data_IF_243071680171
#
_entry.id   IF_243071680171
#
_cell.length_a   1.000
_cell.length_b   1.000
_cell.length_c   1.000
_cell.angle_alpha   90.00
_cell.angle_beta   90.00
_cell.angle_gamma   90.00
#
_symmetry.space_group_name_H-M   'P 1'
#
loop_
_entity.id
_entity.type
_entity.pdbx_description
1 polymer ?
#
# COMPACT_ATOMS: atom_id res chain seq x y z
N UNK A 1 -14.45 -17.77 -20.04
CA UNK A 1 -13.94 -17.32 -18.96
C UNK A 1 -14.44 -18.24 -17.63
N UNK A 2 -13.35 -18.66 -17.23
CA UNK A 2 -13.66 -19.23 -15.84
C UNK A 2 -13.43 -18.22 -14.42
N UNK A 3 -15.01 -17.51 -14.19
CA UNK A 3 -15.19 -16.47 -13.10
C UNK A 3 -14.10 -16.52 -12.07
N UNK A 4 -13.49 -17.54 -11.78
CA UNK A 4 -13.01 -17.87 -10.52
C UNK A 4 -11.89 -16.97 -10.33
N UNK A 5 -11.78 -15.51 -9.76
CA UNK A 5 -10.49 -15.02 -9.59
C UNK A 5 -11.22 -15.32 -7.81
N UNK A 6 -9.99 -15.43 -7.52
CA UNK A 6 -9.85 -15.55 -6.36
C UNK A 6 -10.48 -14.93 -4.64
N UNK A 7 -10.43 -13.66 -5.07
CA UNK A 7 -11.27 -12.59 -4.51
C UNK A 7 -12.76 -12.74 -4.19
N UNK A 8 -13.30 -12.68 -2.99
CA UNK A 8 -14.62 -12.75 -2.39
C UNK A 8 -15.13 -11.39 -3.11
N UNK A 9 -16.03 -11.02 -3.52
CA UNK A 9 -16.59 -9.29 -3.93
C UNK A 9 -17.64 -9.35 -2.63
N UNK A 10 -18.64 -10.03 -2.22
CA UNK A 10 -19.34 -9.67 -1.07
C UNK A 10 -18.47 -9.55 0.51
N UNK A 11 -17.50 -10.26 0.45
CA UNK A 11 -16.36 -9.88 1.68
C UNK A 11 -15.44 -8.32 1.63
N UNK A 12 -15.64 -8.06 -0.07
CA UNK A 12 -14.99 -6.97 0.07
C UNK A 12 -15.52 -5.55 0.45
N UNK A 13 -16.62 -5.46 -0.07
CA UNK A 13 -17.71 -4.59 0.57
C UNK A 13 -17.86 -4.36 1.90
N UNK A 14 -18.30 -5.73 2.52
CA UNK A 14 -18.09 -5.43 3.65
C UNK A 14 -16.82 -5.06 4.93
N UNK A 15 -15.83 -5.01 4.27
CA UNK A 15 -14.47 -4.73 4.22
C UNK A 15 -14.33 -3.36 4.30
N UNK A 16 -14.79 -2.60 3.01
CA UNK A 16 -15.22 -1.37 2.44
C UNK A 16 -15.89 -0.42 3.67
N UNK A 17 -17.05 -0.86 3.79
CA UNK A 17 -18.35 -0.72 4.80
C UNK A 17 -17.43 -0.57 6.30
N UNK A 18 -16.58 -1.75 6.79
CA UNK A 18 -16.24 -1.76 7.76
C UNK A 18 -15.08 -0.44 8.31
N UNK A 19 -14.25 -0.50 7.50
CA UNK A 19 -13.10 0.62 7.39
C UNK A 19 -13.69 2.21 7.29
N UNK A 20 -14.86 2.92 6.50
CA UNK A 20 -15.22 3.93 6.27
C UNK A 20 -15.79 4.10 7.51
N UNK A 21 -16.81 3.15 8.24
CA UNK A 21 -17.08 3.50 9.73
C UNK A 21 -16.45 3.45 10.85
N UNK A 22 -15.53 2.44 10.58
CA UNK A 22 -14.19 2.50 11.68
C UNK A 22 -14.55 1.41 12.40
N UNK A 23 -15.59 0.66 12.34
CA UNK A 23 -16.28 -0.42 13.44
C UNK A 23 -16.12 -1.99 12.23
N UNK A 24 -16.18 -2.54 12.98
CA UNK A 24 -15.57 -4.39 13.05
C UNK A 24 -14.32 -4.84 12.42
N UNK A 25 -14.27 -4.83 11.55
CA UNK A 25 -12.93 -5.86 10.97
C UNK A 25 -11.91 -4.38 10.96
N UNK A 26 -12.05 -3.26 11.08
CA UNK A 26 -11.42 -1.97 10.95
C UNK A 26 -11.30 -1.00 12.80
N UNK A 27 -11.87 -1.91 13.49
CA UNK A 27 -12.04 -1.05 14.69
C UNK A 27 -10.52 -0.64 15.03
N UNK A 28 -10.81 0.76 15.58
CA UNK A 28 -9.44 0.81 16.32
C UNK A 28 -8.39 0.82 15.38
N UNK A 29 -8.79 0.93 14.58
CA UNK A 29 -7.27 1.38 13.05
C UNK A 29 -7.60 2.89 12.72
N UNK A 30 -6.13 3.29 12.22
CA UNK A 30 -6.88 4.44 11.50
C UNK A 30 -7.66 4.35 9.85
N UNK A 31 -8.02 5.40 9.87
CA UNK A 31 -8.69 5.29 7.99
C UNK A 31 -7.14 5.23 6.93
N UNK A 32 -6.69 4.20 6.52
CA UNK A 32 -5.71 3.83 5.53
C UNK A 32 -5.50 4.83 4.40
N UNK A 33 -4.24 5.59 3.90
CA UNK A 33 -4.39 5.95 2.72
C UNK A 33 -4.68 5.48 0.92
N UNK A 34 -4.61 4.12 1.05
CA UNK A 34 -4.82 2.78 0.66
C UNK A 34 -5.21 1.82 1.49
N UNK A 35 -6.38 1.19 0.24
CA UNK A 35 -6.53 -0.24 1.08
C UNK A 35 -6.41 -1.34 -0.13
N UNK A 36 -5.74 -1.73 -0.11
CA UNK A 36 -5.43 -3.13 -1.01
C UNK A 36 -6.09 -4.34 -0.44
N UNK A 37 -6.96 -4.90 -1.36
CA UNK A 37 -7.64 -5.80 -1.04
C UNK A 37 -7.22 -7.35 -1.81
N UNK A 38 -6.79 -7.89 -1.06
CA UNK A 38 -6.58 -9.71 -1.90
C UNK A 38 -5.11 -9.72 -1.64
N UNK A 39 -4.46 -10.99 -1.58
CA UNK A 39 -3.06 -11.09 -1.20
C UNK A 39 -2.15 -11.18 -2.68
N UNK A 40 -3.09 -11.01 -3.52
CA UNK A 40 -2.50 -10.42 -5.34
C UNK A 40 -2.00 -9.08 -5.29
N UNK A 41 -2.66 -7.89 -4.67
CA UNK A 41 -2.57 -6.84 -4.20
C UNK A 41 -1.46 -6.66 -4.08
N UNK A 42 -1.51 -7.42 -2.04
CA UNK A 42 -0.82 -7.12 -1.45
C UNK A 42 0.54 -6.97 -1.91
N UNK A 43 1.14 -8.50 -2.61
CA UNK A 43 2.15 -9.15 -2.52
C UNK A 43 2.70 -8.08 -3.57
N UNK A 44 1.53 -7.84 -5.07
CA UNK A 44 2.56 -7.29 -6.19
C UNK A 44 2.95 -5.24 -5.30
N UNK A 45 1.90 -4.84 -4.58
CA UNK A 45 2.50 -3.30 -4.20
C UNK A 45 3.39 -3.51 -3.12
N UNK A 46 3.50 -4.88 -2.39
CA UNK A 46 4.78 -4.58 -1.23
C UNK A 46 6.05 -4.88 -2.13
N UNK A 47 5.95 -5.69 -3.20
CA UNK A 47 7.15 -5.82 -3.81
C UNK A 47 7.59 -5.01 -4.37
N UNK A 48 7.09 -3.56 -5.53
CA UNK A 48 6.93 -2.35 -5.64
C UNK A 48 7.55 -1.71 -4.47
N UNK A 49 7.14 -1.97 -3.40
CA UNK A 49 7.54 -0.87 -2.43
C UNK A 49 8.81 -0.87 -1.52
N UNK A 50 9.10 -2.35 -1.96
CA UNK A 50 10.62 -2.70 -1.56
C UNK A 50 11.45 -2.66 -2.38
N UNK A 51 10.84 -2.75 -3.07
CA UNK A 51 12.27 -2.30 -4.73
C UNK A 51 12.90 -0.57 -4.66
N UNK A 52 11.40 -0.02 -4.63
CA UNK A 52 11.41 1.57 -4.50
C UNK A 52 12.31 1.86 -3.06
N UNK A 53 11.89 1.41 -2.10
CA UNK A 53 12.59 1.57 -0.74
C UNK A 53 14.38 1.63 -1.09
N UNK A 54 14.57 0.24 -1.48
CA UNK A 54 15.72 -0.06 -1.84
C UNK A 54 16.79 0.31 -2.82
N UNK A 55 16.05 0.93 -3.90
CA UNK A 55 16.74 1.94 -4.99
C UNK A 55 16.70 3.38 -4.41
N UNK A 56 16.03 3.54 -3.39
CA UNK A 56 16.36 5.07 -2.48
C UNK A 56 17.53 5.16 -1.67
N UNK A 57 17.44 4.03 -0.83
CA UNK A 57 18.82 3.92 -0.41
C UNK A 57 20.24 3.59 -1.16
N UNK A 58 20.01 2.85 -2.31
CA UNK A 58 21.40 2.66 -3.07
C UNK A 58 21.55 3.84 -4.29
N UNK A 59 20.68 4.41 -4.41
CA UNK A 59 20.97 5.58 -5.48
C UNK A 59 21.46 7.01 -4.41
N UNK A 60 20.93 6.98 -3.15
CA UNK A 60 20.51 8.19 -2.11
C UNK A 60 22.04 9.27 -2.57
N UNK A 61 22.89 8.83 -2.74
CA UNK A 61 23.85 9.85 -2.73
C UNK A 61 23.67 10.82 -4.40
N UNK A 62 23.62 9.86 -5.49
CA UNK A 62 23.37 10.66 -6.82
C UNK A 62 21.36 11.08 -6.92
N UNK A 63 20.17 10.84 -5.99
CA UNK A 63 18.99 11.68 -5.88
C UNK A 63 19.71 12.47 -5.27
N UNK A 64 20.02 12.51 -4.12
CA UNK A 64 20.22 13.81 -3.50
C UNK A 64 21.63 14.86 -4.11
N UNK A 65 22.71 14.15 -4.85
CA UNK A 65 23.16 15.07 -4.86
C UNK A 65 22.46 16.88 -5.47
N UNK A 66 21.63 16.52 -6.10
CA UNK A 66 21.06 17.89 -7.01
C UNK A 66 20.67 18.91 -5.62
N UNK A 67 20.82 18.41 -4.75
CA UNK A 67 20.14 19.83 -3.11
C UNK A 67 21.38 20.83 -3.28
N UNK A 68 20.56 21.89 -3.00
CA UNK A 68 21.48 23.19 -2.68
C UNK A 68 22.86 23.22 -1.46
N UNK A 69 23.40 23.23 -1.51
CA UNK A 69 24.70 23.15 -0.56
C UNK A 69 23.70 23.46 0.81
N UNK A 70 23.47 22.96 2.00
CA UNK A 70 22.90 23.40 3.06
C UNK A 70 23.75 24.59 3.54
N UNK A 71 22.77 25.56 3.88
CA UNK A 71 23.60 26.89 4.07
C UNK A 71 23.01 26.75 5.67
N UNK A 72 24.63 27.06 6.23
CA UNK A 72 25.19 26.82 7.58
C UNK A 72 23.91 28.14 8.46
#
# INVERSE_FOLDING_TARGET
MSNNLPGDPVKCAEIIVDVVKGEGTALGKQFPLVLPLGSDAHGGIKEVCEKTIGQLGEWEDVICSTDFPRVA
#
